data_IF_671412749953
#
_entry.id   IF_671412749953
#
_cell.length_a   1.000
_cell.length_b   1.000
_cell.length_c   1.000
_cell.angle_alpha   90.00
_cell.angle_beta   90.00
_cell.angle_gamma   90.00
#
_symmetry.space_group_name_H-M   'P 1'
#
loop_
_entity.id
_entity.type
_entity.pdbx_description
1 polymer ?
#
# COMPACT_ATOMS: atom_id res chain seq x y z
N UNK A 1 -0.83 -19.36 -10.14
CA UNK A 1 -1.95 -18.30 -10.48
C UNK A 1 -1.32 -16.54 -9.99
N UNK A 2 -1.45 -15.86 -10.99
CA UNK A 2 -0.59 -14.38 -11.11
C UNK A 2 -1.98 -13.76 -10.07
N UNK A 3 -1.41 -13.91 -8.81
CA UNK A 3 -1.88 -12.87 -7.63
C UNK A 3 -1.96 -11.23 -8.10
N UNK A 4 -2.90 -10.70 -7.74
CA UNK A 4 -2.48 -9.61 -8.27
C UNK A 4 -3.02 -8.65 -6.50
N UNK A 5 -2.45 -7.39 -6.11
CA UNK A 5 -3.06 -6.73 -5.59
C UNK A 5 -3.43 -4.79 -5.76
N UNK A 6 -4.47 -4.37 -4.90
CA UNK A 6 -4.53 -2.41 -5.20
C UNK A 6 -4.25 -2.28 -3.81
N UNK A 7 -2.76 -1.68 -2.94
CA UNK A 7 -2.57 -0.69 -1.93
C UNK A 7 -2.90 0.33 -2.38
N UNK A 8 -3.98 1.12 -1.36
CA UNK A 8 -4.45 2.08 -1.03
C UNK A 8 -3.94 3.08 -0.15
N UNK A 9 -2.79 3.84 -0.28
CA UNK A 9 -2.50 4.58 0.82
C UNK A 9 -3.02 5.72 1.23
N UNK A 10 -2.72 5.66 2.49
CA UNK A 10 -3.23 6.89 3.45
C UNK A 10 -2.38 6.85 4.10
N UNK A 11 -2.12 8.88 4.90
CA UNK A 11 -1.50 8.88 5.97
C UNK A 11 -1.96 8.76 7.36
N UNK A 12 -1.63 9.18 8.75
CA UNK A 12 -1.98 8.40 9.88
C UNK A 12 -3.23 9.48 9.62
N UNK A 13 -3.13 10.45 9.37
CA UNK A 13 -4.54 10.99 9.38
C UNK A 13 -5.57 11.18 8.48
N UNK A 14 -5.52 9.71 7.90
CA UNK A 14 -6.22 9.15 6.82
C UNK A 14 -6.40 9.98 5.37
N UNK A 15 -5.67 10.78 5.31
CA UNK A 15 -5.59 11.30 3.51
C UNK A 15 -5.13 10.37 3.08
N UNK A 16 -5.60 10.12 1.73
CA UNK A 16 -5.50 9.38 0.57
C UNK A 16 -4.20 10.23 -0.01
N UNK A 17 -3.03 9.44 0.08
CA UNK A 17 -1.46 9.45 -0.70
C UNK A 17 -1.27 9.03 -1.31
N UNK A 18 -1.95 8.17 -2.23
CA UNK A 18 -1.75 7.34 -3.41
C UNK A 18 -2.27 6.05 -3.38
N UNK A 19 -1.70 5.47 -4.70
CA UNK A 19 -2.11 4.28 -5.54
C UNK A 19 -0.71 3.42 -5.41
N UNK A 20 -0.30 1.84 -4.92
CA UNK A 20 0.37 1.63 -5.82
C UNK A 20 -0.12 0.23 -5.96
N UNK A 21 0.04 -0.53 -7.55
CA UNK A 21 -0.44 -1.73 -8.12
C UNK A 21 0.69 -2.90 -7.89
N UNK A 22 0.10 -4.13 -7.43
CA UNK A 22 1.01 -4.94 -6.84
C UNK A 22 0.66 -6.09 -7.85
N UNK A 23 1.75 -6.65 -8.59
CA UNK A 23 1.76 -7.88 -9.44
C UNK A 23 3.17 -8.82 -8.93
N UNK A 24 2.87 -10.10 -8.83
CA UNK A 24 4.02 -10.88 -9.13
C UNK A 24 4.64 -11.31 -7.59
N UNK A 25 4.52 -11.68 -6.51
CA UNK A 25 5.01 -12.25 -5.75
C UNK A 25 4.82 -10.72 -4.37
N UNK A 26 4.79 -9.52 -3.98
CA UNK A 26 4.50 -8.74 -3.58
C UNK A 26 2.97 -8.17 -3.28
N UNK A 27 2.25 -8.94 -2.88
CA UNK A 27 0.94 -9.19 -2.66
C UNK A 27 0.24 -8.15 -1.60
N UNK A 28 0.98 -9.03 -0.53
CA UNK A 28 1.13 -8.72 0.94
C UNK A 28 1.85 -7.76 1.44
N UNK A 29 1.51 -6.09 2.01
CA UNK A 29 2.31 -5.03 2.66
C UNK A 29 2.25 -5.91 3.75
N UNK A 30 3.60 -5.34 4.69
CA UNK A 30 4.29 -5.89 5.48
C UNK A 30 4.99 -4.48 6.39
N UNK A 31 4.60 -4.69 7.67
CA UNK A 31 4.42 -3.22 8.74
C UNK A 31 6.17 -3.37 8.88
N UNK A 32 6.73 -2.03 8.79
CA UNK A 32 8.02 -1.33 9.25
C UNK A 32 8.64 -1.54 7.86
N UNK A 33 8.15 -1.82 6.50
CA UNK A 33 8.33 -1.69 5.11
C UNK A 33 8.50 -0.11 4.98
N UNK A 34 9.69 0.02 4.49
CA UNK A 34 9.66 1.43 3.23
C UNK A 34 9.62 1.55 1.88
N UNK A 35 8.41 2.28 1.55
CA UNK A 35 7.84 2.49 0.32
C UNK A 35 8.71 3.17 -0.60
N UNK A 36 8.96 3.62 -1.73
CA UNK A 36 8.98 4.69 -2.56
C UNK A 36 8.34 4.32 -3.34
N UNK A 37 8.27 6.20 -3.59
CA UNK A 37 6.91 6.37 -4.58
C UNK A 37 7.22 7.35 -5.48
N UNK A 38 8.36 8.09 -5.45
CA UNK A 38 9.31 9.03 -6.34
C UNK A 38 8.37 10.41 -6.74
N UNK A 39 7.15 10.64 -6.47
CA UNK A 39 6.30 11.23 -6.87
C UNK A 39 5.85 12.68 -5.99
N UNK A 40 4.87 11.89 -5.21
CA UNK A 40 4.62 12.93 -3.97
C UNK A 40 4.96 12.60 -3.12
N UNK A 41 5.91 11.89 -2.88
CA UNK A 41 6.87 11.81 -1.53
C UNK A 41 7.52 10.84 -1.89
N UNK A 42 8.88 10.74 -1.34
CA UNK A 42 10.33 10.18 -1.69
C UNK A 42 10.21 8.70 -1.40
N UNK A 43 9.99 8.60 0.27
CA UNK A 43 10.21 7.69 0.96
C UNK A 43 8.62 7.67 1.90
N UNK A 44 8.08 6.59 2.35
CA UNK A 44 7.36 6.23 3.69
C UNK A 44 7.73 5.25 3.89
N UNK A 45 7.13 4.60 5.70
CA UNK A 45 6.90 3.58 6.07
C UNK A 45 6.00 3.08 6.36
N UNK A 46 5.20 1.61 6.26
CA UNK A 46 4.07 1.43 6.24
C UNK A 46 3.86 1.39 8.19
N UNK A 47 3.01 1.76 8.54
CA UNK A 47 2.91 1.87 10.21
C UNK A 47 1.77 0.47 10.49
N UNK A 48 0.91 0.06 9.05
CA UNK A 48 -0.34 -0.74 9.47
C UNK A 48 -1.05 -0.95 8.16
N UNK A 49 -1.85 -2.44 8.09
CA UNK A 49 -2.72 -2.11 7.07
C UNK A 49 -3.76 -2.91 7.25
N UNK A 50 -4.68 -2.86 6.37
CA UNK A 50 -6.00 -3.63 6.32
C UNK A 50 -6.39 -4.35 4.92
N UNK A 51 -6.46 -5.77 5.41
CA UNK A 51 -7.19 -5.94 4.05
C UNK A 51 -8.65 -5.89 3.51
N UNK A 52 -9.15 -4.57 2.75
CA UNK A 52 -10.63 -4.43 2.03
C UNK A 52 -11.20 -5.87 1.38
N UNK A 53 -12.35 -5.99 1.57
CA UNK A 53 -13.36 -6.75 0.63
C UNK A 53 -12.48 -7.18 -0.43
N UNK A 54 -12.12 -8.54 -0.86
CA UNK A 54 -11.66 -9.13 -2.55
C UNK A 54 -12.79 -8.56 -3.34
N UNK A 55 -12.09 -8.07 -4.91
CA UNK A 55 -12.96 -8.00 -5.79
C UNK A 55 -12.69 -8.86 -6.76
N UNK A 56 -13.58 -9.81 -7.25
CA UNK A 56 -13.19 -10.84 -8.18
C UNK A 56 -12.15 -10.90 -8.33
N UNK A 57 -11.15 -11.74 -7.99
CA UNK A 57 -9.48 -11.92 -8.24
C UNK A 57 -8.38 -11.08 -7.87
N UNK A 58 -8.55 -9.90 -6.82
CA UNK A 58 -7.80 -8.84 -6.67
C UNK A 58 -7.72 -9.01 -5.41
N UNK A 59 -6.95 -8.50 -4.27
CA UNK A 59 -6.76 -8.37 -3.26
C UNK A 59 -6.58 -6.60 -2.94
N UNK A 60 -7.31 -6.04 -1.79
CA UNK A 60 -7.17 -4.81 -1.94
C UNK A 60 -6.73 -4.89 -0.23
N UNK A 61 -5.64 -3.91 -0.16
CA UNK A 61 -5.09 -3.66 1.09
C UNK A 61 -5.41 -1.70 0.84
N UNK A 62 -5.90 -1.51 2.87
CA UNK A 62 -6.02 -0.13 3.10
C UNK A 62 -4.47 0.28 3.68
N UNK A 63 -3.37 1.07 3.24
CA UNK A 63 -2.58 1.15 4.07
C UNK A 63 -1.99 2.44 4.59
N UNK A 64 -1.72 2.22 6.06
CA UNK A 64 -1.57 3.16 6.80
C UNK A 64 -0.19 3.79 6.24
N UNK A 65 0.68 4.57 5.51
CA UNK A 65 2.15 5.17 6.08
C UNK A 65 2.04 6.31 6.57
N UNK A 66 3.25 6.57 6.68
CA UNK A 66 4.63 7.77 7.30
C UNK A 66 5.23 8.35 6.36
N UNK A 67 5.25 9.39 6.04
CA UNK A 67 6.32 9.74 5.06
C UNK A 67 6.69 10.33 5.84
N UNK A 68 8.44 9.77 5.67
CA UNK A 68 9.66 10.18 6.23
C UNK A 68 10.79 10.68 5.01
N UNK A 69 10.44 10.86 3.93
CA UNK A 69 11.34 11.97 3.13
C UNK A 69 10.84 12.19 1.87
#
# INVERSE_FOLDING_TARGET
>A
MNESASWFLVSEGGAPLGQIYCKDGRIEPTVGETLENGQKWTRAEVLSFEELRASCGMRRFRIVIRVIE
#
